data_IF_400179765713
#
_entry.id   IF_400179765713
#
_cell.length_a   1.000
_cell.length_b   1.000
_cell.length_c   1.000
_cell.angle_alpha   90.00
_cell.angle_beta   90.00
_cell.angle_gamma   90.00
#
_symmetry.space_group_name_H-M   'P 1'
#
loop_
_entity.id
_entity.type
_entity.pdbx_description
1 polymer ?
#
# COMPACT_ATOMS: atom_id res chain seq x y z
N UNK A 1 -13.65 -18.48 33.49
CA UNK A 1 -12.18 -18.48 32.66
C UNK A 1 -13.22 -18.02 31.47
N UNK A 2 -13.09 -16.49 30.61
CA UNK A 2 -13.73 -16.46 29.59
C UNK A 2 -12.37 -15.71 28.24
N UNK A 3 -12.71 -16.01 27.37
CA UNK A 3 -11.37 -15.89 26.74
C UNK A 3 -11.19 -14.29 25.98
N UNK A 4 -10.33 -13.79 26.78
CA UNK A 4 -9.66 -12.74 25.98
C UNK A 4 -10.08 -12.35 24.08
N UNK A 5 -10.80 -11.91 23.83
CA UNK A 5 -10.36 -11.40 22.52
C UNK A 5 -9.61 -9.85 22.60
N UNK A 6 -8.23 -10.02 22.51
CA UNK A 6 -8.09 -8.98 22.02
C UNK A 6 -8.38 -8.08 20.52
N UNK A 7 -8.98 -7.20 20.52
CA UNK A 7 -9.45 -6.39 18.99
C UNK A 7 -8.30 -6.10 18.66
N UNK A 8 -7.18 -6.33 18.59
CA UNK A 8 -5.74 -5.59 18.04
C UNK A 8 -5.79 -5.51 16.49
N UNK A 9 -6.76 -4.72 16.14
CA UNK A 9 -6.73 -5.20 14.72
C UNK A 9 -7.00 -3.21 14.76
N UNK A 10 -6.01 -2.69 14.63
CA UNK A 10 -5.77 -1.05 14.72
C UNK A 10 -6.19 -1.03 13.04
N UNK A 11 -7.68 -0.85 12.68
CA UNK A 11 -8.04 -0.37 11.33
C UNK A 11 -7.25 0.82 11.10
N UNK A 12 -5.87 0.92 10.90
CA UNK A 12 -5.05 2.02 10.36
C UNK A 12 -6.04 2.50 9.62
N UNK A 13 -6.16 3.69 9.31
CA UNK A 13 -7.12 4.94 8.25
C UNK A 13 -6.42 3.63 6.79
N UNK A 14 -7.52 3.69 5.97
CA UNK A 14 -7.07 3.30 4.82
C UNK A 14 -6.10 4.16 4.16
N UNK A 15 -4.85 3.94 4.29
CA UNK A 15 -3.92 5.80 3.87
C UNK A 15 -3.98 5.36 2.09
N UNK A 16 -5.40 5.13 1.71
CA UNK A 16 -5.57 5.13 0.28
C UNK A 16 -4.50 6.16 -0.43
N UNK A 17 -3.44 5.49 -1.30
CA UNK A 17 -2.72 5.98 -1.93
C UNK A 17 -3.50 6.87 -2.94
N UNK A 18 -3.82 8.70 -2.94
CA UNK A 18 -4.17 8.74 -4.53
C UNK A 18 -3.59 8.67 -5.98
N UNK A 19 -3.41 7.68 -6.70
CA UNK A 19 -3.04 7.10 -8.08
C UNK A 19 -2.30 8.51 -8.98
N UNK A 20 -3.79 9.88 -8.79
CA UNK A 20 -3.32 10.77 -9.39
C UNK A 20 -1.68 11.84 -8.84
N UNK A 21 -2.18 11.36 -7.60
CA UNK A 21 -0.54 12.25 -6.75
C UNK A 21 0.60 11.40 -6.86
N UNK A 22 0.95 10.60 -7.34
CA UNK A 22 2.10 9.74 -7.34
C UNK A 22 2.68 9.74 -9.05
N UNK A 23 3.95 10.35 -8.49
CA UNK A 23 5.04 10.85 -9.50
C UNK A 23 5.73 9.68 -9.79
N UNK A 24 6.17 9.14 -9.45
CA UNK A 24 6.55 6.94 -9.96
C UNK A 24 6.76 6.73 -8.97
N UNK A 25 6.57 5.08 -8.92
CA UNK A 25 6.58 3.99 -8.27
C UNK A 25 7.92 3.01 -8.17
N UNK A 26 8.64 2.83 -8.02
CA UNK A 26 9.81 1.71 -7.81
C UNK A 26 9.69 0.56 -6.68
N UNK A 27 10.21 -0.33 -7.49
CA UNK A 27 10.78 -1.35 -6.34
C UNK A 27 11.45 -1.47 -5.46
N UNK A 28 11.34 -1.57 -4.24
CA UNK A 28 12.66 -1.59 -3.39
C UNK A 28 14.05 -2.53 -3.59
N UNK A 29 14.89 -2.16 -3.48
CA UNK A 29 16.11 -2.65 -3.51
C UNK A 29 16.14 -3.82 -2.58
N UNK A 30 15.84 -3.73 -1.23
CA UNK A 30 15.88 -4.44 -0.27
C UNK A 30 15.23 -5.53 -0.07
N UNK A 31 13.86 -5.13 -0.14
CA UNK A 31 12.30 -6.20 -0.19
C UNK A 31 12.01 -5.98 -1.73
N UNK A 32 11.82 -7.56 -2.60
CA UNK A 32 11.01 -7.60 -3.93
C UNK A 32 9.72 -7.53 -3.80
N UNK A 33 8.88 -7.61 -2.34
CA UNK A 33 7.58 -7.58 -2.02
C UNK A 33 7.05 -5.79 -1.74
N UNK A 34 8.08 -5.55 -1.43
CA UNK A 34 7.71 -4.03 -1.12
C UNK A 34 8.03 -2.74 -2.53
N UNK A 35 6.67 -2.03 -2.95
CA UNK A 35 7.01 -0.79 -3.92
C UNK A 35 7.34 0.06 -3.09
N UNK A 36 8.03 1.39 -3.46
CA UNK A 36 7.83 2.79 -2.95
C UNK A 36 7.16 3.28 -4.05
N UNK A 37 6.16 4.22 -3.71
CA UNK A 37 5.49 5.19 -4.46
C UNK A 37 6.30 6.53 -3.75
N UNK A 38 6.42 7.12 -5.06
CA UNK A 38 6.84 8.65 -4.57
C UNK A 38 5.79 9.88 -5.07
N UNK A 39 5.44 10.63 -4.09
CA UNK A 39 3.96 11.45 -4.18
C UNK A 39 4.45 12.39 -4.64
N UNK A 40 3.56 13.57 -5.23
CA UNK A 40 4.16 14.94 -5.90
C UNK A 40 4.45 15.79 -5.01
N UNK A 41 4.32 15.45 -3.48
CA UNK A 41 4.48 16.50 -2.52
C UNK A 41 5.97 15.82 -1.81
N UNK A 42 6.31 15.20 -2.83
CA UNK A 42 7.91 14.56 -2.14
C UNK A 42 7.68 13.18 -1.16
N UNK A 43 6.32 12.93 -0.40
CA UNK A 43 6.03 11.58 0.57
C UNK A 43 6.61 10.45 -0.35
N UNK A 44 7.73 9.56 0.19
CA UNK A 44 7.43 8.58 0.21
C UNK A 44 6.44 7.60 0.42
N UNK A 45 5.66 6.11 0.24
CA UNK A 45 4.99 5.83 0.69
C UNK A 45 5.36 3.94 0.32
N UNK A 46 4.98 3.46 1.14
CA UNK A 46 5.38 2.01 0.93
C UNK A 46 4.20 1.34 0.54
N UNK A 47 4.18 0.38 -0.13
CA UNK A 47 2.69 0.16 -1.06
C UNK A 47 3.02 -1.51 -1.30
N UNK A 48 1.99 -2.12 -1.29
CA UNK A 48 1.83 -3.53 -1.34
C UNK A 48 1.74 -4.25 -2.87
N UNK A 49 2.18 -5.17 -2.71
CA UNK A 49 1.86 -5.96 -4.52
C UNK A 49 -0.38 -5.74 -4.66
N UNK A 50 -0.51 -5.92 -3.26
CA UNK A 50 -2.33 -5.60 -3.90
C UNK A 50 -2.36 -4.29 -3.95
N UNK A 51 -2.11 -3.10 -3.83
CA UNK A 51 -2.33 -2.08 -3.41
C UNK A 51 -1.63 -1.36 -5.10
N UNK A 52 -0.26 -1.98 -5.31
CA UNK A 52 0.33 -1.72 -6.85
C UNK A 52 -1.26 -2.11 -7.86
N UNK A 53 -1.77 -3.02 -7.59
CA UNK A 53 -2.55 -3.74 -8.88
C UNK A 53 -3.40 -2.71 -9.09
N UNK A 54 -4.24 -2.14 -7.49
CA UNK A 54 -4.90 -1.16 -7.33
C UNK A 54 -4.35 -0.08 -8.26
N UNK A 55 -3.64 0.01 -7.95
CA UNK A 55 -2.92 1.87 -8.63
C UNK A 55 -2.93 1.86 -10.01
N UNK A 56 -2.07 0.64 -10.47
CA UNK A 56 -1.69 0.49 -11.97
C UNK A 56 -2.90 0.34 -12.79
N UNK A 57 -4.00 -0.26 -12.56
CA UNK A 57 -5.23 -0.35 -13.21
C UNK A 57 -5.01 -1.74 -13.42
N UNK A 58 -4.29 -2.60 -12.61
CA UNK A 58 -4.11 -4.05 -13.38
C UNK A 58 -5.07 -4.97 -12.35
N UNK A 59 -6.33 -4.39 -12.88
CA UNK A 59 -7.32 -5.57 -12.80
C UNK A 59 -6.61 -6.89 -13.40
N UNK A 60 -6.12 -7.97 -12.86
CA UNK A 60 -5.86 -9.09 -13.08
C UNK A 60 -7.13 -9.49 -14.10
N UNK A 61 -7.44 -9.67 -15.22
CA UNK A 61 -8.48 -9.72 -16.33
C UNK A 61 -9.41 -10.78 -15.66
N UNK A 62 -10.67 -10.17 -15.07
CA UNK A 62 -11.84 -11.14 -15.49
C UNK A 62 -12.15 -12.28 -15.74
#
# INVERSE_FOLDING_TARGET
>A
MLAMVYLHEYVLDPTWINPAQIEFIEQSTEDVHVWIARMVSGKMVKVSEAELAHITGQNAAE
#
